data_IF_915212775345
#
_entry.id   IF_915212775345
#
_cell.length_a   1.000
_cell.length_b   1.000
_cell.length_c   1.000
_cell.angle_alpha   90.00
_cell.angle_beta   90.00
_cell.angle_gamma   90.00
#
_symmetry.space_group_name_H-M   'P 1'
#
loop_
_entity.id
_entity.type
_entity.pdbx_description
1 polymer ?
#
# COMPACT_ATOMS: atom_id res chain seq x y z
N UNK A 1 -0.05 -11.01 24.12
CA UNK A 1 1.33 -10.60 23.76
C UNK A 1 2.04 -9.28 23.79
N UNK A 2 3.52 -8.43 24.15
CA UNK A 2 4.21 -7.78 23.87
C UNK A 2 4.39 -7.56 22.36
N UNK A 3 4.04 -6.54 21.58
CA UNK A 3 4.02 -6.47 20.36
C UNK A 3 4.13 -4.74 20.24
N UNK A 4 5.44 -4.81 19.53
CA UNK A 4 6.11 -3.73 19.19
C UNK A 4 5.76 -3.43 17.81
N UNK A 5 5.44 -1.75 17.43
CA UNK A 5 5.54 -1.55 15.73
C UNK A 5 6.70 -0.10 16.01
N UNK A 6 7.59 -0.53 14.73
CA UNK A 6 8.41 0.23 14.53
C UNK A 6 7.65 1.39 12.93
N UNK A 7 7.46 2.55 13.82
CA UNK A 7 6.05 3.34 12.77
C UNK A 7 4.85 2.65 13.37
N UNK A 8 3.74 2.61 12.17
CA UNK A 8 2.41 2.56 12.73
C UNK A 8 1.32 3.40 13.17
N UNK A 9 1.46 4.85 12.76
CA UNK A 9 0.87 5.68 13.13
C UNK A 9 0.41 6.32 11.55
N UNK A 10 0.89 5.54 10.56
CA UNK A 10 -0.05 6.08 9.30
C UNK A 10 -1.24 5.44 9.26
N UNK A 11 -1.81 5.52 8.04
CA UNK A 11 -3.10 5.43 7.66
C UNK A 11 -3.49 3.58 8.08
N UNK A 12 -2.63 2.77 7.41
CA UNK A 12 -2.63 1.24 7.88
C UNK A 12 -2.65 0.93 8.84
N UNK A 13 -1.17 1.37 9.63
CA UNK A 13 -0.90 0.84 10.60
C UNK A 13 -1.74 1.37 11.88
N UNK A 14 -2.30 2.46 11.72
CA UNK A 14 -3.09 2.31 13.20
C UNK A 14 -4.66 1.73 13.13
N UNK A 15 -4.79 1.21 12.45
CA UNK A 15 -5.97 -0.05 12.30
C UNK A 15 -5.55 -1.17 13.05
N UNK A 16 -4.42 -1.66 12.47
CA UNK A 16 -3.53 -2.74 12.91
C UNK A 16 -3.24 -2.28 14.83
N UNK A 17 -2.93 -1.83 14.66
CA UNK A 17 -2.35 -0.93 16.26
C UNK A 17 -3.52 -1.19 17.11
N UNK A 18 -4.62 -0.24 16.75
CA UNK A 18 -6.46 -0.29 17.31
C UNK A 18 -6.74 -1.46 17.98
N UNK A 19 -6.68 -2.67 16.19
CA UNK A 19 -7.40 -4.02 16.55
C UNK A 19 -6.71 -4.94 17.31
N UNK A 20 -4.96 -4.61 17.74
CA UNK A 20 -4.29 -5.50 18.75
C UNK A 20 -4.50 -4.94 20.03
N UNK A 21 -4.84 -4.14 20.11
CA UNK A 21 -4.72 -3.15 21.32
C UNK A 21 -6.42 -3.60 22.19
N UNK A 22 -7.16 -3.67 21.16
CA UNK A 22 -8.33 -3.97 21.18
C UNK A 22 -8.79 -5.60 21.78
N UNK A 23 -7.84 -6.64 20.90
CA UNK A 23 -7.47 -7.60 21.56
C UNK A 23 -6.61 -8.39 22.68
N UNK A 24 -6.41 -6.69 23.38
CA UNK A 24 -5.71 -7.34 24.62
C UNK A 24 -4.33 -7.48 24.78
N UNK A 25 -4.00 -6.97 23.65
CA UNK A 25 -2.52 -7.00 23.53
C UNK A 25 -1.42 -6.05 24.28
N UNK A 26 -0.83 -6.46 25.19
CA UNK A 26 0.23 -5.52 25.24
C UNK A 26 0.89 -4.43 23.85
N UNK A 27 0.57 -3.31 23.39
CA UNK A 27 1.08 -2.44 22.44
C UNK A 27 1.99 -1.10 22.02
N UNK A 28 3.15 -1.49 21.81
CA UNK A 28 3.99 -0.08 22.11
C UNK A 28 4.38 0.06 20.30
N UNK A 29 4.58 1.33 20.28
CA UNK A 29 4.20 2.01 19.04
C UNK A 29 5.65 2.93 19.45
N UNK A 30 6.95 2.97 18.30
CA UNK A 30 8.06 3.48 18.06
C UNK A 30 7.65 4.04 16.96
N UNK A 31 7.71 5.91 17.17
CA UNK A 31 7.36 6.52 15.77
C UNK A 31 8.12 8.02 16.48
N UNK A 32 7.87 8.64 14.80
CA UNK A 32 8.24 10.52 15.03
C UNK A 32 7.74 11.16 15.79
N UNK A 33 6.45 11.26 16.31
CA UNK A 33 5.57 12.31 16.46
C UNK A 33 5.00 12.82 15.52
N UNK A 34 5.06 12.74 14.14
CA UNK A 34 4.63 13.26 13.21
C UNK A 34 3.09 13.34 13.03
N UNK A 35 2.68 11.95 13.06
CA UNK A 35 1.18 11.48 12.63
C UNK A 35 0.53 11.06 14.25
N UNK A 36 -0.49 11.52 14.64
CA UNK A 36 -1.00 11.33 15.74
C UNK A 36 -3.13 10.90 15.79
N UNK A 37 -2.94 9.35 15.24
CA UNK A 37 -4.52 8.70 14.99
C UNK A 37 -4.47 8.91 16.49
N UNK A 38 -5.76 8.99 16.59
CA UNK A 38 -6.85 8.71 18.03
C UNK A 38 -6.57 7.11 18.36
N UNK A 39 -5.82 6.33 18.80
CA UNK A 39 -5.57 5.13 19.51
C UNK A 39 -5.82 5.02 20.77
N UNK A 40 -6.43 3.79 21.10
CA UNK A 40 -6.32 3.69 22.76
C UNK A 40 -5.38 4.19 23.93
N UNK A 41 -6.07 4.56 24.86
CA UNK A 41 -4.91 5.08 25.89
C UNK A 41 -4.15 3.79 26.71
N UNK A 42 -4.69 2.93 26.06
CA UNK A 42 -3.45 1.49 26.16
C UNK A 42 -2.46 0.97 25.88
N UNK A 43 -2.21 2.16 24.34
CA UNK A 43 -0.92 1.86 23.36
C UNK A 43 -0.09 2.37 24.40
N UNK A 44 1.03 2.19 24.42
CA UNK A 44 2.06 2.56 24.94
C UNK A 44 2.99 3.34 23.23
N UNK A 45 3.66 4.90 23.90
CA UNK A 45 4.77 5.38 22.46
C UNK A 45 6.24 5.52 22.87
N UNK A 46 6.86 5.21 22.02
CA UNK A 46 8.48 5.76 22.35
C UNK A 46 8.96 6.42 21.44
N UNK A 47 8.99 8.21 21.68
CA UNK A 47 9.41 8.78 20.70
C UNK A 47 11.01 8.41 20.34
N UNK A 48 11.01 8.51 19.04
CA UNK A 48 12.50 9.19 18.41
C UNK A 48 12.88 10.07 17.32
N UNK A 49 13.96 10.91 17.66
CA UNK A 49 14.53 11.86 16.53
C UNK A 49 15.22 11.12 15.21
N UNK A 50 14.50 10.80 14.49
CA UNK A 50 14.98 10.52 13.26
C UNK A 50 14.24 10.13 12.41
N UNK A 51 14.72 10.54 10.97
CA UNK A 51 13.82 10.37 9.54
C UNK A 51 13.42 9.16 9.65
N UNK A 52 14.06 8.06 9.66
CA UNK A 52 13.52 6.48 9.46
C UNK A 52 14.80 5.54 10.08
N UNK A 53 14.49 4.21 9.89
CA UNK A 53 15.60 3.07 9.62
C UNK A 53 16.87 3.39 9.11
N UNK A 54 16.85 4.29 7.62
CA UNK A 54 17.04 4.24 6.94
C UNK A 54 18.66 4.80 6.60
N UNK A 55 19.23 5.47 8.01
CA UNK A 55 20.47 6.07 7.97
C UNK A 55 21.41 4.87 9.20
N UNK A 56 21.58 3.97 8.96
CA UNK A 56 22.19 2.57 9.69
C UNK A 56 22.06 3.08 11.63
N UNK A 57 22.95 3.22 11.95
CA UNK A 57 23.81 2.98 12.87
C UNK A 57 23.05 4.55 13.89
N UNK A 58 22.50 5.38 13.09
CA UNK A 58 22.17 6.59 13.96
C UNK A 58 20.97 6.79 14.43
N UNK A 59 20.07 5.86 13.73
CA UNK A 59 18.77 6.09 14.34
C UNK A 59 17.84 5.44 15.61
N UNK A 60 18.47 4.37 16.29
CA UNK A 60 18.39 3.48 16.97
C UNK A 60 19.34 3.99 18.04
N UNK A 61 20.06 4.13 18.09
CA UNK A 61 21.31 4.36 19.18
C UNK A 61 20.96 5.02 20.52
N UNK A 62 19.83 6.10 19.95
CA UNK A 62 19.37 6.49 21.29
C UNK A 62 17.89 6.17 22.21
N UNK A 63 17.70 4.98 21.23
CA UNK A 63 16.29 4.44 21.91
C UNK A 63 16.76 2.83 22.00
N UNK A 64 17.56 2.31 21.21
CA UNK A 64 17.81 0.94 21.62
C UNK A 64 17.66 -0.05 22.87
N UNK A 65 18.19 0.60 23.34
CA UNK A 65 18.25 -0.07 24.68
C UNK A 65 17.02 0.02 25.34
N UNK A 66 15.77 1.29 25.26
CA UNK A 66 14.35 1.67 25.69
C UNK A 66 13.88 0.38 25.32
N UNK A 67 14.01 0.30 23.32
CA UNK A 67 13.16 -0.76 22.97
C UNK A 67 13.80 -2.28 23.32
N UNK A 68 14.72 -2.59 23.35
CA UNK A 68 14.85 -3.83 23.89
C UNK A 68 14.32 -4.12 25.71
N UNK A 69 14.36 -2.92 26.41
CA UNK A 69 13.71 -3.32 27.63
C UNK A 69 12.55 -3.23 27.61
N UNK A 70 11.32 -3.20 26.61
CA UNK A 70 10.12 -4.31 26.49
C UNK A 70 10.07 -5.11 26.18
N UNK A 71 11.11 -6.17 25.86
CA UNK A 71 11.37 -7.65 25.55
C UNK A 71 10.25 -7.70 24.86
N UNK A 72 9.60 -7.09 23.40
CA UNK A 72 8.70 -7.84 22.77
C UNK A 72 8.59 -9.25 22.26
N UNK A 73 8.17 -9.41 22.40
CA UNK A 73 7.30 -10.97 21.72
C UNK A 73 7.22 -10.95 19.95
N UNK A 74 6.89 -9.58 19.37
CA UNK A 74 6.61 -9.91 18.26
C UNK A 74 6.96 -8.24 17.51
N UNK A 75 7.68 -8.22 16.38
CA UNK A 75 8.14 -6.80 16.36
C UNK A 75 7.84 -6.53 14.76
N UNK A 76 7.10 -5.71 14.93
CA UNK A 76 6.30 -4.61 13.22
C UNK A 76 6.73 -4.22 12.93
N UNK A 77 7.86 -4.26 11.73
CA UNK A 77 8.20 -2.90 11.11
C UNK A 77 7.36 -2.35 9.63
N UNK A 78 7.14 -1.37 9.75
CA UNK A 78 5.52 -0.95 9.05
C UNK A 78 7.06 0.06 7.83
N UNK A 79 7.84 0.07 7.88
CA UNK A 79 8.19 0.75 6.23
C UNK A 79 9.63 0.22 6.11
N UNK A 80 10.25 -0.78 6.46
CA UNK A 80 11.66 -1.42 6.47
C UNK A 80 12.06 -0.56 5.04
N UNK A 81 12.45 -0.07 4.36
CA UNK A 81 13.12 1.02 3.21
C UNK A 81 14.12 -0.20 2.02
N UNK A 82 15.23 -0.37 3.15
CA UNK A 82 16.51 -0.82 2.38
C UNK A 82 16.65 -2.22 3.75
N UNK A 83 17.84 -3.18 2.62
CA UNK A 83 18.35 -4.26 3.54
C UNK A 83 19.29 -3.89 4.92
N UNK A 84 19.46 -2.67 4.75
CA UNK A 84 20.60 -2.01 5.87
C UNK A 84 19.42 -1.05 6.97
N UNK A 85 18.12 -1.00 6.76
CA UNK A 85 17.25 -0.82 7.38
C UNK A 85 16.26 -2.06 8.32
N UNK A 86 16.32 -2.78 7.58
CA UNK A 86 16.00 -4.77 7.86
C UNK A 86 16.57 -5.03 8.96
N UNK A 87 18.22 -5.20 8.56
CA UNK A 87 19.76 -5.85 9.09
C UNK A 87 19.82 -5.05 10.22
N UNK A 88 19.30 -3.46 10.70
CA UNK A 88 19.28 -3.09 12.07
C UNK A 88 18.20 -3.00 13.20
N UNK A 89 16.92 -3.50 12.38
CA UNK A 89 15.96 -4.20 13.14
C UNK A 89 16.33 -5.61 13.68
N UNK A 90 16.40 -6.12 12.71
CA UNK A 90 16.89 -7.83 13.05
C UNK A 90 18.12 -8.00 14.03
N UNK A 91 19.21 -7.57 14.01
CA UNK A 91 20.14 -7.20 14.74
C UNK A 91 19.79 -6.57 16.42
N UNK A 92 18.74 -5.55 16.14
CA UNK A 92 18.54 -4.58 17.62
C UNK A 92 17.43 -6.08 18.10
N UNK A 93 16.68 -7.11 17.90
CA UNK A 93 15.59 -8.00 18.44
C UNK A 93 15.74 -9.06 18.08
N UNK A 94 17.11 -9.35 17.45
CA UNK A 94 17.68 -10.69 17.82
C UNK A 94 17.80 -11.55 18.80
N UNK A 95 17.15 -12.54 19.60
CA UNK A 95 17.71 -12.79 20.84
C UNK A 95 16.53 -12.15 21.91
N UNK A 96 15.54 -11.34 21.85
CA UNK A 96 14.58 -10.33 22.44
C UNK A 96 13.35 -10.71 21.84
N UNK A 97 12.95 -10.74 20.50
CA UNK A 97 11.68 -11.24 19.97
C UNK A 97 11.72 -12.65 19.34
N UNK A 98 10.83 -13.24 19.43
CA UNK A 98 10.57 -14.66 18.35
C UNK A 98 9.95 -14.67 17.01
N UNK A 99 9.51 -13.70 16.30
CA UNK A 99 10.02 -13.46 14.95
C UNK A 99 9.55 -11.51 14.74
N UNK A 100 9.83 -11.49 13.39
CA UNK A 100 9.65 -10.09 12.78
C UNK A 100 8.31 -9.94 11.63
N UNK A 101 7.28 -8.59 11.65
CA UNK A 101 6.61 -8.83 10.27
C UNK A 101 7.22 -8.22 9.93
N UNK A 102 7.42 -8.07 8.56
CA UNK A 102 7.96 -6.66 7.84
C UNK A 102 7.05 -6.65 6.46
N UNK A 103 6.54 -5.33 6.30
CA UNK A 103 5.87 -4.58 5.38
C UNK A 103 7.01 -4.50 3.62
N UNK A 104 5.80 -5.35 2.94
CA UNK A 104 6.43 -4.82 2.20
C UNK A 104 5.45 -4.51 0.54
N UNK A 105 5.50 -4.68 -0.53
CA UNK A 105 5.10 -3.93 -1.35
C UNK A 105 4.61 -5.18 -3.06
N UNK A 106 4.03 -5.09 -3.77
CA UNK A 106 3.82 -6.32 -5.12
C UNK A 106 4.56 -5.58 -6.00
N UNK A 107 5.54 -4.05 -5.79
CA UNK A 107 6.34 -3.46 -6.60
C UNK A 107 7.68 -3.94 -6.64
N UNK A 108 7.96 -5.34 -5.80
CA UNK A 108 8.81 -6.13 -5.88
C UNK A 108 9.14 -7.11 -7.06
N UNK A 109 7.93 -6.88 -7.45
CA UNK A 109 7.38 -8.53 -8.51
C UNK A 109 7.85 -8.01 -9.72
N UNK A 110 8.83 -8.96 -10.90
CA UNK A 110 9.14 -8.02 -12.17
C UNK A 110 7.99 -7.32 -13.22
N UNK A 111 6.98 -8.02 -13.16
CA UNK A 111 5.46 -6.99 -13.15
C UNK A 111 5.83 -5.82 -13.25
N UNK A 112 5.63 -5.00 -12.54
CA UNK A 112 6.40 -3.48 -11.88
C UNK A 112 7.26 -2.62 -12.81
N UNK A 113 8.68 -3.68 -12.90
CA UNK A 113 9.54 -3.01 -13.44
C UNK A 113 9.41 -3.26 -15.10
N UNK A 114 8.33 -3.86 -15.88
CA UNK A 114 8.05 -3.85 -16.77
C UNK A 114 6.97 -3.12 -17.11
N UNK A 115 6.22 -2.74 -16.18
CA UNK A 115 5.00 -1.54 -16.49
C UNK A 115 5.70 -0.30 -16.25
N UNK A 116 6.88 -0.12 -15.48
CA UNK A 116 7.27 1.31 -15.56
C UNK A 116 8.57 1.14 -16.42
N UNK A 117 8.70 0.09 -17.30
CA UNK A 117 9.93 0.37 -18.68
C UNK A 117 10.88 0.48 -17.96
N UNK A 118 11.51 -0.14 -17.12
CA UNK A 118 13.00 -0.27 -16.23
C UNK A 118 13.44 -1.92 -16.55
N UNK A 119 12.21 -2.84 -17.07
CA UNK A 119 12.89 -3.86 -17.26
C UNK A 119 12.33 -4.30 -18.95
N UNK A 120 12.95 -5.18 -19.28
CA UNK A 120 12.88 -5.36 -20.84
C UNK A 120 12.00 -6.96 -20.93
N UNK A 121 11.62 -6.97 -22.02
CA UNK A 121 10.55 -8.52 -22.48
C UNK A 121 9.44 -8.64 -22.45
N UNK A 122 8.26 -9.43 -22.49
CA UNK A 122 7.33 -9.65 -22.60
C UNK A 122 6.54 -9.36 -21.12
N UNK A 123 4.79 -8.92 -20.83
CA UNK A 123 4.87 -8.53 -19.58
C UNK A 123 4.52 -10.19 -19.07
N UNK A 124 4.94 -9.70 -17.43
CA UNK A 124 5.15 -11.27 -16.66
C UNK A 124 3.36 -12.42 -16.71
N UNK A 125 3.35 -13.02 -16.44
CA UNK A 125 2.06 -13.81 -16.33
C UNK A 125 1.26 -13.21 -14.75
N UNK A 126 -0.06 -13.33 -14.95
CA UNK A 126 -0.73 -12.77 -13.53
C UNK A 126 -2.15 -13.91 -13.36
N UNK A 127 -2.51 -14.11 -12.46
CA UNK A 127 -1.83 -13.62 -10.88
C UNK A 127 -0.45 -14.21 -10.68
N UNK A 128 0.32 -12.84 -10.06
CA UNK A 128 1.41 -13.26 -9.63
C UNK A 128 1.16 -13.63 -8.30
N UNK A 129 2.38 -15.10 -7.87
CA UNK A 129 1.94 -15.71 -7.15
C UNK A 129 3.67 -15.10 -5.78
N UNK A 130 3.74 -15.71 -4.55
CA UNK A 130 5.02 -14.89 -4.01
C UNK A 130 5.86 -15.87 -4.60
N UNK A 131 6.12 -16.89 -5.27
CA UNK A 131 7.25 -17.66 -5.94
C UNK A 131 7.21 -16.93 -7.85
N UNK A 132 6.82 -16.16 -7.69
CA UNK A 132 6.68 -15.28 -9.09
C UNK A 132 7.62 -14.26 -9.46
N UNK A 133 8.42 -14.37 -10.65
CA UNK A 133 9.85 -13.50 -10.39
C UNK A 133 9.78 -12.35 -10.30
N UNK A 134 10.66 -12.11 -9.12
CA UNK A 134 11.06 -10.77 -8.54
C UNK A 134 12.01 -9.61 -9.79
N UNK A 135 12.00 -8.38 -9.23
CA UNK A 135 12.80 -7.38 -10.53
C UNK A 135 14.01 -7.88 -10.00
N UNK A 136 14.65 -7.33 -11.46
CA UNK A 136 16.41 -7.84 -11.44
C UNK A 136 17.03 -6.06 -10.96
N UNK A 137 16.32 -5.10 -11.49
CA UNK A 137 16.70 -3.61 -11.41
C UNK A 137 16.02 -2.79 -10.36
N UNK A 138 16.48 -2.24 -9.62
CA UNK A 138 16.70 -1.27 -8.46
C UNK A 138 15.79 -0.13 -8.86
N UNK A 139 14.85 0.91 -8.35
CA UNK A 139 14.24 2.13 -8.53
C UNK A 139 15.49 2.76 -8.80
N UNK A 140 15.86 3.56 -9.98
CA UNK A 140 16.50 4.80 -10.39
C UNK A 140 16.47 5.76 -9.33
N UNK A 141 15.42 6.01 -9.01
CA UNK A 141 14.64 7.84 -8.55
C UNK A 141 15.40 7.17 -7.16
N UNK A 142 15.16 6.02 -6.34
CA UNK A 142 14.90 5.60 -5.12
C UNK A 142 15.94 4.52 -4.74
N UNK A 143 17.08 4.40 -5.02
CA UNK A 143 18.16 3.16 -4.84
C UNK A 143 18.37 3.04 -3.31
N UNK A 144 17.77 3.93 -2.12
CA UNK A 144 18.06 2.73 -0.91
C UNK A 144 16.82 3.16 -0.18
N UNK A 145 15.32 3.19 -1.01
CA UNK A 145 14.21 2.12 -0.69
C UNK A 145 13.85 1.01 -2.18
N UNK A 146 14.42 -0.28 -1.66
CA UNK A 146 14.72 -1.37 -1.88
C UNK A 146 14.39 -2.39 -1.18
N UNK A 147 12.84 -2.41 -1.56
CA UNK A 147 11.66 -3.87 -0.27
C UNK A 147 12.73 -4.88 -0.40
N UNK A 148 13.21 -6.00 -1.93
CA UNK A 148 13.43 -6.99 -2.06
C UNK A 148 14.77 -7.17 -1.06
N UNK A 149 15.68 -6.46 -1.11
CA UNK A 149 16.76 -6.49 -0.07
C UNK A 149 16.64 -6.54 1.58
N UNK A 150 15.61 -5.18 1.47
CA UNK A 150 14.87 -5.94 2.93
C UNK A 150 14.15 -7.42 3.47
N UNK A 151 13.33 -7.96 2.42
CA UNK A 151 12.72 -9.05 2.41
C UNK A 151 13.86 -9.95 2.50
N UNK A 152 15.09 -10.21 1.43
CA UNK A 152 16.02 -11.09 1.89
C UNK A 152 16.67 -11.29 3.36
N UNK A 153 16.99 -10.08 3.80
CA UNK A 153 17.49 -9.82 5.45
C UNK A 153 16.36 -10.50 6.61
N UNK A 154 15.24 -10.11 6.00
CA UNK A 154 14.21 -10.94 6.97
C UNK A 154 13.85 -12.35 7.26
N UNK A 155 13.62 -12.78 6.09
CA UNK A 155 14.09 -14.19 5.41
C UNK A 155 15.18 -15.15 5.70
N UNK A 156 16.37 -14.17 5.86
CA UNK A 156 17.62 -14.83 5.96
C UNK A 156 18.31 -15.32 7.36
N UNK A 157 17.33 -15.33 8.59
CA UNK A 157 18.00 -15.82 9.88
C UNK A 157 16.68 -16.37 10.06
N UNK A 158 17.21 -17.64 10.65
CA UNK A 158 16.49 -18.78 11.55
C UNK A 158 16.42 -18.56 12.63
N UNK A 159 17.04 -17.95 13.43
CA UNK A 159 16.91 -17.13 15.37
C UNK A 159 15.56 -16.16 15.48
N UNK A 160 15.92 -15.42 14.07
CA UNK A 160 14.48 -14.32 14.44
C UNK A 160 13.80 -14.64 13.17
N UNK A 161 12.73 -15.45 12.68
CA UNK A 161 12.05 -15.90 11.48
C UNK A 161 11.24 -14.58 11.34
N UNK A 162 11.53 -13.95 9.80
CA UNK A 162 10.71 -12.75 9.83
C UNK A 162 9.13 -13.49 8.73
N UNK A 163 8.47 -12.46 8.91
CA UNK A 163 7.29 -12.45 8.07
C UNK A 163 7.19 -11.43 6.76
N UNK A 164 7.02 -11.59 5.55
CA UNK A 164 6.93 -10.85 4.86
C UNK A 164 5.27 -9.97 4.24
N UNK A 165 4.76 -9.25 4.00
CA UNK A 165 3.41 -8.70 3.68
C UNK A 165 3.48 -8.16 2.43
N UNK A 166 3.68 -8.60 1.24
CA UNK A 166 3.22 -7.52 0.06
C UNK A 166 2.02 -7.13 -0.31
N UNK A 167 2.02 -5.69 0.48
CA UNK A 167 0.91 -4.99 0.03
C UNK A 167 1.00 -4.56 -1.74
N UNK A 168 -0.43 -4.69 -1.51
CA UNK A 168 -1.43 -3.42 -3.24
C UNK A 168 -1.39 -2.19 -2.86
N UNK A 169 -1.82 -1.84 -4.07
CA UNK A 169 -2.06 -0.40 -3.54
C UNK A 169 -3.51 -0.19 -2.61
N UNK A 170 -3.15 0.26 -2.07
CA UNK A 170 -3.97 0.81 -0.37
C UNK A 170 -4.94 2.23 -0.65
N UNK A 171 -5.93 1.94 -0.62
CA UNK A 171 -6.39 2.46 -0.84
C UNK A 171 -7.60 2.88 0.20
N UNK A 172 -8.13 4.25 0.58
CA UNK A 172 -8.81 4.51 2.31
C UNK A 172 -8.83 5.64 2.54
N UNK A 173 -8.99 5.69 4.28
CA UNK A 173 -9.02 7.32 5.00
C UNK A 173 -7.80 7.07 5.80
N UNK A 174 -7.39 8.13 5.07
CA UNK A 174 -5.78 8.79 5.28
C UNK A 174 -4.75 8.19 4.24
N UNK A 175 -5.74 8.08 3.30
CA UNK A 175 -4.43 8.07 1.82
C UNK A 175 -4.03 9.22 1.62
N UNK A 176 -2.95 9.54 2.00
CA UNK A 176 -1.79 10.44 1.23
C UNK A 176 -1.46 10.90 -0.25
N UNK A 177 -1.67 9.53 -0.95
CA UNK A 177 -1.56 9.70 -2.36
C UNK A 177 -2.86 9.87 -2.95
N UNK A 178 -4.05 9.71 -2.03
CA UNK A 178 -5.50 10.68 -2.78
C UNK A 178 -5.56 9.89 -3.85
N UNK A 179 -5.70 8.27 -3.92
CA UNK A 179 -5.51 7.44 -5.30
C UNK A 179 -7.16 7.88 -6.38
N UNK A 180 -8.39 7.58 -5.71
CA UNK A 180 -9.21 7.93 -6.03
C UNK A 180 -9.30 9.15 -6.34
N UNK A 181 -9.33 10.62 -6.20
CA UNK A 181 -9.18 11.84 -6.11
C UNK A 181 -9.34 12.45 -7.49
N UNK A 182 -8.46 11.85 -8.61
CA UNK A 182 -8.09 12.62 -9.64
C UNK A 182 -10.06 12.30 -10.49
N UNK A 183 -10.88 10.90 -10.42
CA UNK A 183 -11.49 11.10 -10.48
C UNK A 183 -12.75 11.21 -9.69
N UNK A 184 -12.95 10.98 -8.30
CA UNK A 184 -13.77 11.70 -7.87
C UNK A 184 -14.03 13.29 -8.01
N UNK A 185 -13.07 13.97 -8.49
CA UNK A 185 -12.89 15.47 -8.29
C UNK A 185 -13.74 15.96 -10.01
N UNK A 186 -13.76 15.07 -10.55
CA UNK A 186 -14.44 14.93 -11.85
C UNK A 186 -16.02 14.81 -11.84
N UNK A 187 -16.34 13.73 -10.93
CA UNK A 187 -17.77 13.38 -10.64
C UNK A 187 -18.23 14.22 -9.37
N UNK A 188 -17.46 14.90 -8.98
CA UNK A 188 -17.94 16.74 -7.45
C UNK A 188 -18.28 17.46 -8.86
N UNK A 189 -17.57 17.28 -9.89
CA UNK A 189 -17.98 18.68 -10.87
C UNK A 189 -19.19 18.29 -11.96
N UNK A 190 -19.44 17.16 -11.50
CA UNK A 190 -20.72 16.65 -12.62
C UNK A 190 -20.19 16.44 -13.96
N UNK A 191 -19.55 16.25 -14.26
CA UNK A 191 -18.94 15.75 -15.19
C UNK A 191 -19.72 14.93 -16.16
N UNK A 192 -20.04 14.73 -17.57
CA UNK A 192 -21.53 13.43 -17.74
C UNK A 192 -20.66 12.70 -18.05
N UNK A 193 -19.40 12.80 -18.26
CA UNK A 193 -18.62 11.87 -19.21
C UNK A 193 -17.17 11.87 -18.35
N UNK A 194 -16.48 10.60 -18.24
CA UNK A 194 -14.68 10.36 -17.91
C UNK A 194 -14.32 9.42 -18.76
N UNK A 195 -13.65 10.10 -19.68
CA UNK A 195 -12.95 9.55 -20.86
C UNK A 195 -11.61 8.55 -20.58
N UNK A 196 -11.37 7.49 -20.61
CA UNK A 196 -10.32 6.80 -20.25
C UNK A 196 -9.92 6.04 -21.55
N UNK A 197 -8.39 5.92 -21.71
CA UNK A 197 -7.77 5.34 -22.77
C UNK A 197 -7.73 4.02 -22.93
N UNK A 198 -8.53 2.98 -24.14
CA UNK A 198 -8.70 2.10 -23.89
C UNK A 198 -8.21 0.75 -23.80
N UNK A 199 -6.91 1.08 -23.88
CA UNK A 199 -5.43 -0.21 -23.31
C UNK A 199 -5.85 0.31 -21.58
N UNK A 200 -5.62 1.41 -20.97
CA UNK A 200 -5.66 1.80 -19.46
C UNK A 200 -6.87 1.20 -18.73
N UNK A 201 -8.14 1.30 -19.33
CA UNK A 201 -9.44 0.94 -19.25
C UNK A 201 -9.76 -0.28 -18.84
N UNK A 202 -8.77 -1.29 -20.09
CA UNK A 202 -8.57 -2.48 -19.72
C UNK A 202 -7.83 -3.19 -18.55
N UNK A 203 -6.74 -1.95 -18.36
CA UNK A 203 -5.56 -3.00 -17.74
C UNK A 203 -5.82 -3.25 -15.67
N UNK A 204 -6.02 -4.66 -15.56
CA UNK A 204 -6.12 -4.85 -13.79
C UNK A 204 -4.77 -4.54 -13.56
N UNK A 205 -5.42 -4.15 -12.01
CA UNK A 205 -4.41 -3.72 -11.03
C UNK A 205 -5.17 -4.41 -9.35
N UNK A 206 -4.33 -5.41 -8.77
CA UNK A 206 -4.74 -5.11 -7.24
C UNK A 206 -4.86 -4.30 -5.98
N UNK A 207 -5.74 -4.04 -5.49
CA UNK A 207 -6.12 -2.91 -4.63
C UNK A 207 -6.40 -3.37 -3.20
N UNK A 208 -6.33 -2.58 -2.81
CA UNK A 208 -7.11 -3.05 -0.87
C UNK A 208 -7.43 -2.06 0.27
N UNK A 209 -8.26 -2.16 0.79
CA UNK A 209 -9.21 -0.81 1.57
C UNK A 209 -8.01 -1.06 3.03
N UNK A 210 -7.85 -0.22 3.33
CA UNK A 210 -6.67 -0.03 4.49
C UNK A 210 -7.22 -1.32 5.62
N UNK A 211 -8.49 -0.73 6.10
CA UNK A 211 -8.95 -2.04 7.22
C UNK A 211 -8.59 -3.29 6.91
N UNK A 212 -8.74 -3.95 5.89
CA UNK A 212 -8.84 -5.23 5.05
C UNK A 212 -7.42 -5.63 5.47
N UNK A 213 -6.76 -4.35 4.44
CA UNK A 213 -5.30 -4.67 4.23
C UNK A 213 -4.30 -4.44 5.89
N UNK A 214 -4.99 -4.15 6.82
CA UNK A 214 -4.16 -3.97 8.25
C UNK A 214 -4.76 -5.48 8.83
N UNK A 215 -5.82 -6.07 8.29
CA UNK A 215 -5.62 -7.53 9.10
C UNK A 215 -4.86 -8.37 8.66
N UNK A 216 -4.05 -8.27 7.49
CA UNK A 216 -2.80 -9.35 7.11
C UNK A 216 -1.61 -8.84 8.56
N UNK A 217 -1.68 -7.51 9.03
CA UNK A 217 -0.67 -7.26 10.39
C UNK A 217 -1.09 -8.01 11.33
N UNK A 218 -2.57 -8.28 11.86
CA UNK A 218 -2.99 -8.92 13.17
C UNK A 218 -3.04 -10.15 13.01
N UNK A 219 -3.41 -11.02 11.85
CA UNK A 219 -3.45 -12.60 11.75
C UNK A 219 -1.82 -12.70 11.38
N UNK A 220 -0.65 -12.09 11.00
CA UNK A 220 0.39 -12.46 10.65
C UNK A 220 1.01 -12.09 12.91
N UNK A 221 0.88 -12.05 13.37
CA UNK A 221 1.08 -11.34 15.10
C UNK A 221 0.45 -12.80 15.40
N UNK A 222 -0.57 -12.73 15.27
CA UNK A 222 -1.36 -13.42 15.90
C UNK A 222 -1.22 -15.54 15.60
N UNK A 223 -0.65 -15.59 14.76
CA UNK A 223 -0.40 -16.72 13.92
C UNK A 223 1.28 -17.03 13.77
N UNK A 224 1.42 -18.20 14.60
CA UNK A 224 3.20 -18.86 15.12
C UNK A 224 3.68 -19.36 12.77
N UNK A 225 2.54 -19.82 12.52
CA UNK A 225 2.75 -20.50 11.33
C UNK A 225 2.89 -19.79 10.40
N UNK A 226 3.10 -18.37 10.28
CA UNK A 226 3.40 -16.95 9.48
C UNK A 226 4.79 -16.56 9.84
N UNK A 227 5.35 -17.61 10.50
CA UNK A 227 6.74 -16.97 10.69
C UNK A 227 7.62 -18.11 9.32
N UNK A 228 8.84 -16.97 8.92
CA UNK A 228 9.68 -17.24 7.61
C UNK A 228 8.70 -17.53 6.52
N UNK A 229 7.50 -16.84 6.20
CA UNK A 229 6.70 -16.66 4.99
C UNK A 229 6.27 -15.35 4.50
N UNK A 230 5.99 -15.60 3.06
CA UNK A 230 5.98 -14.54 2.24
C UNK A 230 4.45 -14.79 1.67
N UNK A 231 3.55 -13.49 2.42
CA UNK A 231 2.00 -13.68 1.98
C UNK A 231 1.93 -12.12 0.93
N UNK A 232 1.30 -12.48 -0.25
CA UNK A 232 0.50 -11.41 -1.31
C UNK A 232 -1.02 -11.19 -0.41
N UNK A 233 -1.02 -9.90 -0.52
CA UNK A 233 -2.34 -9.13 0.42
C UNK A 233 -2.90 -8.66 -0.43
N UNK A 234 -4.18 -8.32 -0.64
CA UNK A 234 -5.03 -7.72 -2.08
C UNK A 234 -6.57 -8.36 -1.05
N UNK A 235 -7.87 -7.60 -2.15
CA UNK A 235 -8.75 -8.04 -2.10
C UNK A 235 -9.02 -8.57 -3.14
N UNK A 236 -10.11 -9.78 -2.80
CA UNK A 236 -10.48 -11.31 -3.60
C UNK A 236 -10.59 -10.91 -5.26
N UNK A 237 -11.17 -9.39 -5.73
CA UNK A 237 -11.21 -9.08 -6.80
C UNK A 237 -10.93 -7.96 -7.53
N UNK A 238 -9.81 -8.28 -8.44
CA UNK A 238 -9.17 -7.42 -9.31
C UNK A 238 -9.86 -6.75 -9.99
N UNK A 239 -10.22 -5.30 -10.31
CA UNK A 239 -11.14 -4.73 -11.56
C UNK A 239 -10.07 -4.24 -12.42
N UNK A 240 -10.49 -4.16 -13.60
CA UNK A 240 -10.52 -3.69 -14.37
C UNK A 240 -10.23 -1.96 -14.36
N UNK A 241 -9.57 -0.82 -14.82
CA UNK A 241 -9.47 0.56 -14.76
C UNK A 241 -11.06 0.98 -14.87
N UNK A 242 -12.12 0.81 -15.77
CA UNK A 242 -12.95 1.14 -15.84
C UNK A 242 -14.25 0.46 -15.14
N UNK A 243 -13.98 -1.09 -14.59
CA UNK A 243 -15.16 -1.11 -13.66
C UNK A 243 -14.55 -0.23 -12.65
N UNK A 244 -13.30 0.20 -12.01
CA UNK A 244 -12.47 0.96 -10.55
C UNK A 244 -13.68 2.15 -10.78
N UNK A 245 -13.16 2.80 -12.83
CA UNK A 245 -13.97 4.20 -12.25
C UNK A 245 -15.10 4.06 -12.24
N UNK A 246 -16.52 2.85 -12.62
CA UNK A 246 -17.61 2.73 -12.91
C UNK A 246 -17.84 2.47 -11.11
N UNK A 247 -17.30 1.91 -10.27
CA UNK A 247 -17.97 1.66 -9.32
C UNK A 247 -17.48 2.53 -8.06
N UNK A 248 -16.33 3.62 -7.97
CA UNK A 248 -16.17 4.97 -7.64
C UNK A 248 -17.39 5.81 -7.65
N UNK A 249 -17.87 6.18 -9.08
CA UNK A 249 -19.05 6.25 -9.91
C UNK A 249 -20.17 6.12 -8.61
N UNK A 250 -20.65 4.73 -8.89
CA UNK A 250 -21.75 3.91 -8.18
C UNK A 250 -21.83 4.69 -6.80
N UNK A 251 -20.60 4.30 -5.99
CA UNK A 251 -20.36 4.91 -4.68
C UNK A 251 -20.66 6.30 -4.34
N UNK A 252 -20.23 7.03 -5.15
CA UNK A 252 -19.71 9.07 -5.28
C UNK A 252 -21.41 9.46 -5.62
N UNK A 253 -22.00 8.60 -6.29
CA UNK A 253 -24.08 9.17 -6.35
C UNK A 253 -23.42 9.96 -7.84
N UNK A 254 -22.88 9.65 -8.61
CA UNK A 254 -22.35 10.12 -9.99
C UNK A 254 -23.22 9.37 -11.12
N UNK A 255 -24.10 10.38 -11.50
CA UNK A 255 -24.77 10.04 -12.83
C UNK A 255 -24.08 10.01 -14.09
N UNK A 256 -23.20 10.34 -14.35
CA UNK A 256 -22.38 9.91 -15.41
C UNK A 256 -21.93 8.70 -15.85
N UNK A 257 -20.73 8.76 -17.12
CA UNK A 257 -20.90 7.38 -17.73
C UNK A 257 -19.41 7.60 -17.89
N UNK A 258 -18.29 6.43 -17.77
CA UNK A 258 -16.90 6.43 -18.36
C UNK A 258 -17.41 5.75 -20.13
N UNK A 259 -16.39 6.52 -20.40
CA UNK A 259 -16.27 6.24 -21.99
C UNK A 259 -14.95 5.61 -22.38
N UNK A 260 -14.99 4.69 -23.22
CA UNK A 260 -13.20 4.05 -23.96
C UNK A 260 -13.02 5.44 -25.24
N UNK A 261 -11.70 5.52 -24.95
CA UNK A 261 -11.09 6.43 -26.28
C UNK A 261 -10.51 5.59 -26.59
N UNK A 262 -9.67 5.25 -28.15
CA UNK A 262 -9.00 4.74 -28.78
C UNK A 262 -7.62 5.46 -28.73
N UNK A 263 -6.49 4.70 -28.49
CA UNK A 263 -5.39 5.09 -27.74
C UNK A 263 -4.63 6.10 -29.06
N UNK A 264 -5.11 6.40 -30.42
CA UNK A 264 -4.55 7.19 -31.55
C UNK A 264 -5.19 8.60 -31.08
N UNK A 265 -6.11 8.29 -30.83
CA UNK A 265 -7.62 9.63 -30.75
C UNK A 265 -7.32 10.05 -29.24
N UNK A 266 -6.88 9.45 -28.10
CA UNK A 266 -6.57 10.06 -26.90
C UNK A 266 -5.62 11.27 -26.46
N UNK A 267 -6.47 12.34 -26.12
CA UNK A 267 -5.62 13.50 -25.34
C UNK A 267 -4.38 12.85 -24.85
N UNK A 268 -3.50 13.45 -24.39
CA UNK A 268 -1.97 13.62 -24.05
C UNK A 268 -2.11 13.18 -22.53
N UNK A 269 -3.10 14.05 -21.86
CA UNK A 269 -3.35 13.76 -20.78
C UNK A 269 -4.25 12.47 -20.13
N UNK A 270 -4.64 11.51 -21.07
CA UNK A 270 -5.58 10.48 -21.01
C UNK A 270 -4.16 9.40 -21.08
N UNK A 271 -3.03 9.74 -21.63
CA UNK A 271 -2.22 8.80 -21.73
C UNK A 271 -1.16 8.43 -21.06
N UNK A 272 -1.04 7.23 -20.30
CA UNK A 272 -0.32 6.41 -19.23
C UNK A 272 1.31 6.84 -19.25
N UNK A 273 2.24 7.35 -18.32
CA UNK A 273 3.56 7.23 -18.62
C UNK A 273 3.98 5.84 -18.47
N UNK A 274 3.29 5.23 -18.01
CA UNK A 274 3.36 3.64 -17.66
C UNK A 274 3.44 2.83 -18.47
N UNK A 275 3.59 1.45 -18.97
CA UNK A 275 3.07 0.28 -19.61
C UNK A 275 1.99 0.06 -19.22
N UNK A 276 1.00 0.30 -19.85
CA UNK A 276 -0.85 -0.10 -19.69
C UNK A 276 -0.97 -1.29 -20.15
N UNK A 277 -0.26 -2.44 -20.94
CA UNK A 277 -0.61 -3.84 -21.42
C UNK A 277 0.27 -4.84 -20.41
N UNK A 278 0.49 -4.24 -19.03
CA UNK A 278 0.77 -5.38 -18.09
C UNK A 278 0.11 -5.01 -16.81
N UNK A 279 -0.75 -6.26 -16.73
CA UNK A 279 -1.61 -6.66 -15.39
C UNK A 279 -0.51 -6.59 -14.32
N UNK A 280 -1.34 -6.15 -13.05
CA UNK A 280 -0.89 -6.09 -11.85
C UNK A 280 -1.22 -6.71 -10.89
N UNK A 281 -1.75 -8.07 -11.05
CA UNK A 281 -2.86 -8.65 -9.94
C UNK A 281 -1.99 -10.17 -9.32
N UNK A 282 -2.19 -9.96 -7.81
CA UNK A 282 -1.10 -10.65 -7.07
C UNK A 282 -2.57 -11.55 -6.84
N UNK A 283 -2.39 -13.37 -6.58
CA UNK A 283 -2.91 -14.42 -6.55
C UNK A 283 -2.88 -14.25 -4.02
N UNK A 284 -4.02 -14.20 -3.68
CA UNK A 284 -3.68 -13.75 -2.14
C UNK A 284 -4.34 -15.06 -1.94
N UNK A 285 -4.26 -16.62 -2.71
CA UNK A 285 -5.01 -17.92 -1.61
C UNK A 285 -3.89 -18.22 -0.75
N UNK A 286 -2.49 -18.28 -0.65
CA UNK A 286 -1.93 -18.51 0.58
C UNK A 286 -2.54 -17.74 1.83
N UNK A 287 -2.55 -16.26 1.72
CA UNK A 287 -2.89 -15.61 2.90
C UNK A 287 -4.20 -16.25 3.40
N UNK A 288 -5.18 -16.26 2.02
CA UNK A 288 -6.42 -17.01 2.99
C UNK A 288 -6.66 -18.61 3.54
N UNK A 289 -5.95 -19.22 2.95
CA UNK A 289 -5.55 -20.66 3.35
C UNK A 289 -4.93 -20.68 4.89
N UNK A 290 -3.95 -20.07 4.66
CA UNK A 290 -3.17 -20.33 5.69
C UNK A 290 -3.73 -19.29 7.21
N UNK A 291 -3.56 -18.20 6.69
CA UNK A 291 -3.78 -17.18 8.16
C UNK A 291 -5.37 -17.15 8.06
N UNK A 292 -6.70 -17.54 7.30
CA UNK A 292 -8.04 -16.88 7.46
C UNK A 292 -7.64 -15.57 7.13
N UNK A 293 -7.37 -15.27 6.33
CA UNK A 293 -7.30 -13.42 5.53
C UNK A 293 -8.59 -13.32 4.89
N UNK A 294 -9.64 -12.61 5.01
CA UNK A 294 -11.19 -12.21 4.92
C UNK A 294 -10.84 -10.52 4.67
N UNK A 295 -12.07 -10.08 3.85
CA UNK A 295 -12.26 -8.67 3.57
C UNK A 295 -13.63 -8.38 4.83
N UNK A 296 -12.85 -7.69 5.70
CA UNK A 296 -14.26 -7.16 7.12
C UNK A 296 -14.97 -5.77 6.62
N UNK A 297 -14.37 -5.11 5.67
CA UNK A 297 -15.48 -4.32 5.08
C UNK A 297 -15.34 -4.21 3.78
N UNK A 298 -16.65 -4.48 3.20
CA UNK A 298 -17.22 -4.86 2.01
C UNK A 298 -16.67 -3.80 0.90
N UNK A 299 -16.78 -3.78 -0.58
CA UNK A 299 -15.78 -2.64 -1.34
C UNK A 299 -16.94 -1.70 -1.14
N UNK A 300 -17.99 -1.68 -1.35
CA UNK A 300 -18.64 -0.82 -1.63
C UNK A 300 -19.21 0.86 -0.37
N UNK A 301 -18.62 0.05 0.80
CA UNK A 301 -18.84 0.32 2.52
C UNK A 301 -17.51 1.51 2.36
N UNK A 302 -16.52 0.46 1.88
CA UNK A 302 -14.82 1.07 1.93
C UNK A 302 -14.65 1.97 1.02
N UNK A 303 -15.31 1.64 -0.55
CA UNK A 303 -15.35 3.34 -0.88
C UNK A 303 -16.33 4.56 -0.59
N UNK A 304 -17.46 4.51 0.07
CA UNK A 304 -17.91 5.46 0.28
C UNK A 304 -17.48 6.29 1.44
N UNK A 305 -16.84 5.34 2.61
CA UNK A 305 -16.20 6.07 3.71
C UNK A 305 -14.64 6.55 2.65
N UNK A 306 -14.21 6.40 1.66
CA UNK A 306 -12.70 7.16 1.36
C UNK A 306 -13.30 8.02 0.43
N UNK A 307 -14.51 8.14 0.22
CA UNK A 307 -15.24 9.29 -0.56
C UNK A 307 -15.33 10.57 0.03
N UNK A 308 -16.08 10.00 1.70
CA UNK A 308 -16.14 11.03 2.34
C UNK A 308 -15.11 11.78 2.99
N UNK A 309 -13.81 10.98 3.51
CA UNK A 309 -12.44 11.34 3.82
C UNK A 309 -12.16 12.22 3.06
N UNK A 310 -12.29 11.36 1.24
CA UNK A 310 -11.17 12.68 0.35
C UNK A 310 -12.17 14.11 0.05
N UNK A 311 -13.49 13.97 -0.04
CA UNK A 311 -14.23 15.28 0.12
C UNK A 311 -13.95 16.18 1.56
N UNK A 312 -13.82 15.93 2.83
CA UNK A 312 -13.57 16.51 3.92
C UNK A 312 -11.58 16.82 3.70
N UNK A 313 -11.05 15.91 3.22
CA UNK A 313 -9.53 16.20 3.12
C UNK A 313 -8.96 15.61 1.75
N UNK A 314 -9.16 17.38 0.96
CA UNK A 314 -8.78 17.53 -0.37
C UNK A 314 -7.17 17.32 -0.57
N UNK A 315 -6.61 17.02 -1.30
CA UNK A 315 -5.20 17.02 -1.65
C UNK A 315 -4.62 18.45 -1.24
N UNK A 316 -3.35 18.63 -1.32
CA UNK A 316 -2.72 19.65 -1.28
C UNK A 316 -3.04 19.92 -2.83
N UNK A 317 -3.08 21.41 -3.25
CA UNK A 317 -3.25 21.36 -4.96
C UNK A 317 -1.98 21.82 -5.41
N UNK A 318 -0.86 21.82 -5.16
CA UNK A 318 0.35 21.54 -5.99
C UNK A 318 0.60 19.70 -6.26
N UNK A 319 0.32 18.68 -5.19
CA UNK A 319 -0.02 17.18 -6.31
C UNK A 319 -1.10 17.41 -7.14
N UNK A 320 -2.14 17.82 -7.58
CA UNK A 320 -2.86 17.49 -8.60
C UNK A 320 -2.85 18.61 -9.44
N UNK A 321 -3.65 18.57 -11.36
CA UNK A 321 -3.61 19.44 -12.20
C UNK A 321 -4.27 20.74 -11.54
N UNK A 322 -4.15 21.63 -11.57
CA UNK A 322 -4.84 22.55 -11.13
C UNK A 322 -6.12 23.21 -11.97
N UNK A 323 -7.05 23.56 -11.70
CA UNK A 323 -8.88 24.21 -12.53
C UNK A 323 -8.49 24.67 -13.64
N UNK A 324 -7.50 25.02 -14.38
CA UNK A 324 -7.46 25.72 -15.80
C UNK A 324 -6.34 24.47 -15.99
N UNK A 325 -5.60 23.58 -15.84
CA UNK A 325 -5.25 22.57 -16.25
C UNK A 325 -6.16 21.36 -16.65
N UNK A 326 -7.19 21.60 -15.92
CA UNK A 326 -7.93 20.85 -15.61
C UNK A 326 -9.56 20.75 -17.02
N UNK A 327 -9.50 22.19 -17.10
CA UNK A 327 -10.46 22.89 -18.09
C UNK A 327 -9.60 22.58 -19.22
N UNK A 328 -8.68 22.65 -19.84
CA UNK A 328 -7.52 22.52 -20.87
C UNK A 328 -8.01 20.97 -21.38
N UNK A 329 -8.04 19.88 -20.49
CA UNK A 329 -8.24 18.50 -20.62
C UNK A 329 -9.48 18.09 -21.09
N UNK A 330 -10.55 18.99 -20.08
CA UNK A 330 -11.82 18.60 -20.57
C UNK A 330 -12.30 19.41 -21.40
N UNK A 331 -11.82 20.07 -21.81
CA UNK A 331 -12.39 21.34 -23.57
C UNK A 331 -11.61 19.87 -24.47
N UNK A 332 -10.50 19.45 -24.49
CA UNK A 332 -9.97 18.28 -25.51
C UNK A 332 -10.94 16.89 -24.87
N UNK A 333 -11.34 16.47 -24.06
CA UNK A 333 -12.26 15.38 -23.88
C UNK A 333 -13.86 15.84 -24.66
N UNK A 334 -14.39 17.01 -24.78
CA UNK A 334 -15.57 17.26 -24.70
C UNK A 334 -15.36 17.38 -26.80
N UNK A 335 -14.71 17.77 -27.02
CA UNK A 335 -14.49 18.52 -28.59
C UNK A 335 -13.97 16.82 -29.00
N UNK A 336 -13.51 15.83 -28.45
CA UNK A 336 -13.60 14.47 -28.96
C UNK A 336 -14.81 13.80 -28.99
N UNK A 337 -15.59 14.59 -27.91
CA UNK A 337 -16.82 13.13 -27.70
C UNK A 337 -18.13 14.38 -28.48
N UNK A 338 -17.90 15.18 -29.20
CA UNK A 338 -19.04 15.86 -29.46
C UNK A 338 -19.82 16.34 -28.96
N UNK A 339 -19.11 16.85 -27.89
CA UNK A 339 -20.52 17.44 -26.36
C UNK A 339 -20.24 18.48 -26.44
#
# INVERSE_FOLDING_TARGET
>A
MRVLFLGGMGFVGSHAVRKLAGLGHDVTVAHRGVTEPDLPSSVHHVHYSGLTFNRGDQLLSGVVDELRGLKPDVVVHMSPASGEDAGAAMQTFKGFASRVVGISSIDVYRAYGVMHRVETGPPQPVPLTEESQLRERFYVDAPWVEKILAERVFLGDADLPGTILRWPMVYGLGDQQHRIFGYLRRMDAARPVIALEEVHARRMASRGFTENVSLSIVLSVMNESAAGRIYNVAEADAFTELEWVRTIGEAAGWDGRAVLVPTDDAPAHLLQKYDVGQDWIVDTSRIREELGYEEVVARSEALQQTIEWQRSNPPPAENFPSDEEMAVGYAAEDALLGA
#
